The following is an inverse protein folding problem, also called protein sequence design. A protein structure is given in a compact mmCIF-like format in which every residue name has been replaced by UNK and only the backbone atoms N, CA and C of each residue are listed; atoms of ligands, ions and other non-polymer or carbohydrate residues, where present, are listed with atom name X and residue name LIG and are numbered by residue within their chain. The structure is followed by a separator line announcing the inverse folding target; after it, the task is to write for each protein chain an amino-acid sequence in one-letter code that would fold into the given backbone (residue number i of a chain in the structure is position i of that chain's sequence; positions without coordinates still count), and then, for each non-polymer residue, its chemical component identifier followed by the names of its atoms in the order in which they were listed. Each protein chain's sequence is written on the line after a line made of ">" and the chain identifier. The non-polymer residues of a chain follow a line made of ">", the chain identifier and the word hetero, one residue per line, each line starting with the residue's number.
data_IF_003993711580
#
_entry.id   IF_003993711580
#
_cell.length_a   1.000
_cell.length_b   1.000
_cell.length_c   1.000
_cell.angle_alpha   90.00
_cell.angle_beta   90.00
_cell.angle_gamma   90.00
#
_symmetry.space_group_name_H-M   'P 1'
#
loop_
_entity.id
_entity.type
_entity.pdbx_description
1 polymer ?
#
# COMPACT_ATOMS: atom_id res chain seq x y z
N UNK A 1 -7.44 20.73 -0.63
CA UNK A 1 -6.59 19.75 -0.54
C UNK A 1 -5.83 19.10 0.40
N UNK A 2 -5.80 17.91 0.41
CA UNK A 2 -5.64 17.39 1.58
C UNK A 2 -3.90 16.77 0.80
N UNK A 3 -3.13 17.45 1.63
CA UNK A 3 -1.65 17.15 1.03
C UNK A 3 -1.00 16.70 3.03
N UNK A 4 -0.48 14.98 2.75
CA UNK A 4 -0.31 14.91 4.08
C UNK A 4 1.48 14.96 4.19
N UNK A 5 1.82 15.46 3.29
CA UNK A 5 3.01 15.63 3.57
C UNK A 5 3.87 16.67 2.59
N UNK A 6 4.53 17.99 3.31
CA UNK A 6 5.26 18.84 1.68
C UNK A 6 5.60 18.38 0.96
N UNK A 7 5.87 19.16 -0.50
CA UNK A 7 6.22 18.81 -1.43
C UNK A 7 7.63 18.69 -1.50
N UNK A 8 8.76 19.02 -0.09
CA UNK A 8 9.84 19.01 -0.35
C UNK A 8 10.03 17.60 0.90
N UNK A 9 9.56 17.00 1.35
CA UNK A 9 9.44 15.41 1.51
C UNK A 9 9.19 14.27 0.51
N UNK A 10 8.22 14.55 -0.22
CA UNK A 10 7.85 14.10 -1.67
C UNK A 10 9.28 14.09 -2.27
N UNK A 11 9.72 15.24 -2.80
CA UNK A 11 10.66 15.35 -3.44
C UNK A 11 12.50 14.70 -2.83
N UNK A 12 12.54 14.94 -1.35
CA UNK A 12 13.56 13.86 -1.20
C UNK A 12 13.21 12.43 -1.37
N UNK A 13 12.21 11.97 -1.07
CA UNK A 13 11.91 10.76 -1.22
C UNK A 13 12.03 10.26 -2.56
N UNK A 14 11.85 10.84 -4.00
CA UNK A 14 11.68 10.60 -4.90
C UNK A 14 13.51 10.86 -5.10
N UNK A 15 14.14 11.28 -4.68
CA UNK A 15 16.01 11.84 -4.86
C UNK A 15 16.28 10.06 -4.16
N UNK A 16 16.13 9.79 -3.25
CA UNK A 16 16.44 8.98 -2.65
C UNK A 16 16.44 7.65 -3.44
N UNK A 17 15.33 7.75 -3.80
CA UNK A 17 14.86 6.31 -4.89
C UNK A 17 15.33 6.13 -5.92
N UNK A 18 15.63 7.41 -6.42
CA UNK A 18 16.74 7.21 -7.77
C UNK A 18 18.21 7.21 -7.40
N UNK A 19 18.65 8.14 -5.96
CA UNK A 19 20.26 7.26 -5.90
C UNK A 19 19.72 5.52 -5.56
N UNK A 20 19.00 5.12 -5.22
CA UNK A 20 19.22 3.50 -4.68
C UNK A 20 19.16 2.83 -6.35
N UNK A 21 18.11 3.53 -7.66
CA UNK A 21 17.69 3.09 -8.45
C UNK A 21 19.65 2.93 -9.58
N UNK A 22 20.27 4.01 -9.00
CA UNK A 22 21.67 4.27 -9.42
C UNK A 22 22.68 3.66 -8.95
N UNK A 23 22.60 3.29 -7.66
CA UNK A 23 23.31 1.97 -7.15
C UNK A 23 23.17 0.61 -7.61
N UNK A 24 21.65 0.19 -7.75
CA UNK A 24 21.31 -0.76 -8.75
C UNK A 24 21.50 -1.16 -10.26
N UNK A 25 22.01 0.28 -10.71
CA UNK A 25 22.48 0.42 -11.88
C UNK A 25 20.85 0.31 -13.23
N UNK A 26 19.72 0.76 -12.70
CA UNK A 26 18.50 0.67 -13.60
C UNK A 26 18.40 1.77 -14.30
N UNK A 27 17.70 2.13 -15.13
CA UNK A 27 17.16 3.43 -15.53
C UNK A 27 15.83 3.85 -15.48
N UNK A 28 15.20 2.97 -14.75
CA UNK A 28 13.76 3.17 -14.36
C UNK A 28 13.51 2.24 -13.70
N UNK A 29 11.93 1.93 -12.82
CA UNK A 29 11.55 0.96 -11.70
C UNK A 29 10.12 1.12 -12.35
N UNK A 30 9.38 -0.20 -12.38
CA UNK A 30 7.86 -0.40 -12.36
C UNK A 30 7.67 -1.02 -10.61
N UNK A 31 7.07 -0.06 -10.18
CA UNK A 31 6.72 0.07 -8.66
C UNK A 31 4.75 -0.60 -8.48
N UNK A 32 4.89 -1.60 -7.73
CA UNK A 32 3.56 -2.29 -7.32
C UNK A 32 2.86 -2.63 -6.16
N UNK A 33 3.93 -2.33 -5.42
CA UNK A 33 3.19 -2.40 -3.60
C UNK A 33 2.92 -1.24 -3.57
N UNK A 34 1.80 -0.80 -3.29
CA UNK A 34 0.31 0.36 -3.01
C UNK A 34 0.92 1.23 -2.13
N UNK A 35 1.95 0.90 -0.62
CA UNK A 35 2.59 1.39 0.09
C UNK A 35 3.71 2.27 -0.51
N UNK A 36 4.24 1.34 -1.68
CA UNK A 36 5.44 1.95 -2.41
C UNK A 36 4.91 3.17 -3.05
N UNK A 37 4.13 2.83 -3.57
CA UNK A 37 3.38 4.41 -4.27
C UNK A 37 2.81 5.16 -3.60
N UNK A 38 2.13 4.97 -2.36
CA UNK A 38 1.56 5.71 -1.56
C UNK A 38 2.91 6.95 -0.77
N UNK A 39 3.92 5.78 -0.37
CA UNK A 39 5.10 6.74 -0.23
C UNK A 39 5.86 7.73 -1.22
N UNK A 40 5.49 7.63 -2.51
CA UNK A 40 6.31 8.55 -3.69
C UNK A 40 4.84 9.46 -4.18
N UNK A 41 3.49 9.15 -3.90
CA UNK A 41 2.85 10.38 -4.45
C UNK A 41 1.47 10.44 -3.66
N UNK A 42 1.49 10.26 -2.52
CA UNK A 42 -0.02 10.15 -1.56
C UNK A 42 -1.03 9.26 -2.06
N UNK A 43 -0.54 8.68 -2.98
CA UNK A 43 -2.23 8.49 -3.54
C UNK A 43 -2.75 7.40 -2.38
N UNK A 44 -4.06 7.68 -2.08
CA UNK A 44 -4.62 7.38 -0.37
C UNK A 44 -6.16 7.02 -1.42
N UNK A 45 -6.63 5.66 -1.56
CA UNK A 45 -7.61 4.83 -1.82
C UNK A 45 -7.52 3.44 -1.77
N UNK A 46 -8.54 2.62 -1.71
CA UNK A 46 -8.93 1.23 -1.67
C UNK A 46 -9.02 0.13 -2.86
N UNK A 47 -8.69 0.78 -4.31
CA UNK A 47 -8.73 0.75 -5.21
C UNK A 47 -7.45 -0.15 -5.73
N UNK A 48 -6.35 -0.49 -5.22
CA UNK A 48 -5.03 -1.02 -5.13
C UNK A 48 -4.95 -2.20 -5.17
N UNK A 49 -6.13 -3.25 -5.07
CA UNK A 49 -6.82 -4.56 -5.70
C UNK A 49 -6.55 -4.50 -7.07
N UNK A 50 -6.76 -3.64 -7.93
CA UNK A 50 -6.99 -3.75 -9.37
C UNK A 50 -5.41 -3.51 -9.76
N UNK A 51 -5.16 -3.61 -11.37
CA UNK A 51 -3.94 -3.10 -11.41
C UNK A 51 -3.65 -1.21 -11.39
N UNK A 52 -2.02 -1.17 -10.53
CA UNK A 52 -1.84 0.31 -10.15
C UNK A 52 -0.10 -0.41 -10.12
N UNK A 53 0.42 0.66 -10.94
CA UNK A 53 1.74 0.40 -11.28
C UNK A 53 2.03 1.61 -11.31
N UNK A 54 3.14 2.35 -10.76
CA UNK A 54 3.98 3.66 -10.67
C UNK A 54 5.60 3.35 -11.42
N UNK A 55 5.40 4.14 -12.75
CA UNK A 55 6.94 4.05 -13.63
C UNK A 55 7.54 4.99 -13.17
N UNK A 56 8.73 5.00 -12.17
CA UNK A 56 9.83 6.43 -12.09
C UNK A 56 10.90 6.18 -12.83
N UNK A 57 10.93 6.80 -13.32
CA UNK A 57 12.46 6.82 -14.47
C UNK A 57 13.74 7.87 -13.93
N UNK A 58 14.54 7.27 -14.04
CA UNK A 58 15.53 7.74 -13.43
C UNK A 58 15.67 9.83 -13.23
N UNK A 59 15.21 10.29 -13.97
CA UNK A 59 14.98 11.50 -14.53
C UNK A 59 13.57 12.02 -14.94
N UNK A 60 12.86 12.98 -15.05
CA UNK A 60 11.82 13.52 -15.15
C UNK A 60 10.69 12.83 -14.63
N UNK A 61 9.44 13.07 -14.57
CA UNK A 61 8.24 12.79 -14.44
C UNK A 61 7.95 11.43 -14.36
N UNK A 62 7.23 10.92 -12.96
CA UNK A 62 6.72 9.49 -12.85
C UNK A 62 5.55 9.30 -13.81
N UNK A 63 4.62 8.27 -14.40
CA UNK A 63 3.79 7.79 -14.54
C UNK A 63 3.21 6.64 -13.54
N UNK A 64 1.88 6.91 -13.67
CA UNK A 64 0.82 5.38 -12.64
C UNK A 64 0.09 5.39 -13.81
N UNK A 65 0.07 4.36 -13.57
CA UNK A 65 -1.35 2.99 -14.55
C UNK A 65 -1.95 2.43 -13.63
N UNK A 66 -2.77 3.42 -14.11
CA UNK A 66 -4.73 2.34 -13.23
C UNK A 66 -5.90 2.27 -13.58
N UNK A 67 -6.79 1.85 -13.13
CA UNK A 67 -7.77 1.92 -13.78
C UNK A 67 -8.55 3.59 -13.83
N UNK A 68 -9.03 3.80 -15.22
CA UNK A 68 -9.60 5.03 -15.64
C UNK A 68 -10.50 5.65 -14.15
N UNK A 69 -11.22 4.77 -13.94
CA UNK A 69 -12.79 5.36 -12.80
C UNK A 69 -11.23 6.20 -11.42
N UNK A 70 -10.13 5.80 -11.53
CA UNK A 70 -9.78 6.61 -10.15
C UNK A 70 -8.88 7.93 -10.88
N UNK A 71 -9.50 8.49 -11.87
CA UNK A 71 -8.99 9.51 -12.43
C UNK A 71 -9.12 10.84 -11.41
N UNK A 72 -10.28 10.64 -10.64
CA UNK A 72 -10.73 11.52 -10.02
C UNK A 72 -10.10 11.97 -8.51
N UNK A 73 -9.77 10.73 -8.25
CA UNK A 73 -9.29 10.07 -6.94
C UNK A 73 -7.63 10.61 -7.02
N UNK A 74 -6.93 10.33 -8.48
CA UNK A 74 -5.78 10.84 -9.02
C UNK A 74 -5.65 12.08 -9.05
N UNK A 75 -6.13 13.14 -9.92
CA UNK A 75 -6.26 14.46 -9.84
C UNK A 75 -6.30 15.23 -8.08
N UNK A 76 -7.10 15.14 -7.42
CA UNK A 76 -7.13 15.40 -5.81
C UNK A 76 -5.76 15.20 -5.49
N UNK A 77 -5.35 13.92 -5.09
CA UNK A 77 -4.33 13.63 -4.97
C UNK A 77 -2.93 13.68 -5.08
N UNK A 78 -2.71 13.49 -6.61
CA UNK A 78 -1.36 13.08 -6.53
C UNK A 78 -0.97 14.17 -7.44
N UNK A 79 0.22 15.09 -7.32
CA UNK A 79 0.78 16.20 -7.48
C UNK A 79 1.50 16.15 -8.72
N UNK A 80 2.71 15.14 -8.22
CA UNK A 80 4.19 14.44 -9.17
C UNK A 80 4.00 13.63 -9.88
N UNK A 81 3.35 13.15 -10.83
CA UNK A 81 2.92 11.99 -11.63
C UNK A 81 2.05 12.11 -12.55
N UNK A 82 2.23 12.09 -13.91
CA UNK A 82 0.70 11.72 -14.83
C UNK A 82 -0.07 10.32 -14.68
N UNK A 83 -1.11 10.45 -15.25
CA UNK A 83 -1.90 9.53 -15.08
C UNK A 83 -1.96 8.84 -16.12
N UNK A 84 -2.27 7.55 -16.52
CA UNK A 84 -2.41 6.44 -17.47
C UNK A 84 -3.64 5.72 -16.92
N UNK A 85 -4.88 5.90 -17.95
CA UNK A 85 -6.03 5.06 -16.99
C UNK A 85 -5.99 4.38 -18.08
N UNK A 86 -6.45 2.73 -18.34
CA UNK A 86 -6.72 1.91 -18.84
C UNK A 86 -8.57 1.92 -18.18
N UNK A 87 -9.31 1.40 -19.49
CA UNK A 87 -10.71 0.67 -19.11
C UNK A 87 -10.45 -1.26 -18.71
N UNK A 88 -11.57 -0.91 -17.82
CA UNK A 88 -11.85 -1.83 -17.45
C UNK A 88 -11.68 -3.55 -18.54
N UNK A 89 -12.28 -3.37 -19.48
CA UNK A 89 -11.96 -4.11 -20.92
C UNK A 89 -10.89 -4.56 -21.49
N UNK A 90 -9.75 -3.16 -20.80
CA UNK A 90 -8.44 -3.17 -21.58
C UNK A 90 -7.33 -3.73 -20.80
N UNK A 91 -6.16 -4.40 -21.66
CA UNK A 91 -4.82 -4.97 -21.26
C UNK A 91 -4.37 -3.40 -20.40
N UNK A 92 -4.20 -3.84 -19.18
CA UNK A 92 -3.27 -3.07 -18.14
C UNK A 92 -2.10 -2.94 -18.94
N UNK A 93 -1.41 -3.95 -19.34
CA UNK A 93 -0.16 -4.05 -20.03
C UNK A 93 0.32 -3.60 -20.70
N UNK A 94 -0.81 -3.05 -22.04
CA UNK A 94 -0.45 -1.89 -22.88
C UNK A 94 -0.48 -0.70 -22.62
N UNK A 95 -1.14 -0.08 -20.95
CA UNK A 95 -0.82 1.24 -20.56
C UNK A 95 0.53 1.12 -19.96
N UNK A 96 0.91 0.33 -19.43
CA UNK A 96 2.49 0.19 -18.76
C UNK A 96 3.83 0.24 -19.97
N UNK A 97 3.16 -0.96 -21.22
CA UNK A 97 4.32 -0.64 -22.31
C UNK A 97 4.25 1.19 -22.97
N UNK A 98 2.84 1.62 -23.08
CA UNK A 98 2.86 3.27 -23.37
C UNK A 98 4.02 3.77 -22.10
N UNK A 99 3.36 3.84 -20.84
CA UNK A 99 4.46 4.77 -20.24
C UNK A 99 5.87 4.47 -20.49
N UNK A 100 6.16 2.95 -20.67
CA UNK A 100 7.76 2.81 -20.69
C UNK A 100 8.29 3.28 -22.11
N UNK A 101 7.48 3.26 -22.98
CA UNK A 101 7.75 3.90 -24.34
C UNK A 101 7.75 5.54 -24.37
N UNK A 102 6.98 6.31 -23.49
CA UNK A 102 7.09 7.52 -23.55
C UNK A 102 8.33 8.41 -22.39
N UNK A 103 8.56 6.98 -21.47
CA UNK A 103 9.82 7.46 -20.57
C UNK A 103 10.77 7.32 -21.09
N UNK A 104 10.95 6.85 -22.56
CA UNK A 104 12.40 6.19 -23.22
C UNK A 104 12.83 4.99 -22.66
N UNK A 105 12.28 3.84 -22.00
CA UNK A 105 12.69 2.47 -21.19
C UNK A 105 12.47 1.38 -21.68
N UNK A 106 11.90 1.80 -23.14
CA UNK A 106 11.55 0.43 -24.26
C UNK A 106 13.31 -0.49 -24.46
N UNK A 107 14.29 -0.15 -24.29
CA UNK A 107 15.52 -0.09 -24.49
C UNK A 107 16.90 -0.14 -23.23
N UNK A 108 16.07 -0.20 -21.90
CA UNK A 108 17.08 0.27 -20.90
C UNK A 108 16.53 -1.06 -19.97
N UNK A 109 17.53 -0.65 -19.10
CA UNK A 109 17.18 -1.57 -18.10
C UNK A 109 16.26 -1.09 -17.02
N UNK A 110 15.37 -1.94 -16.79
CA UNK A 110 14.01 -1.63 -16.10
C UNK A 110 14.03 -2.60 -14.88
N UNK A 111 13.92 -1.99 -13.58
CA UNK A 111 13.56 -3.02 -12.34
C UNK A 111 11.92 -2.57 -12.35
N UNK A 112 11.72 -4.10 -11.64
CA UNK A 112 10.04 -4.24 -11.48
C UNK A 112 10.33 -5.35 -9.76
N UNK A 113 9.39 -4.57 -8.84
CA UNK A 113 9.03 -5.30 -7.91
C UNK A 113 8.35 -6.46 -8.15
N UNK A 114 9.12 -7.93 -8.01
CA UNK A 114 8.84 -9.26 -8.21
C UNK A 114 8.29 -9.82 -7.15
N UNK A 115 8.54 -9.36 -5.59
CA UNK A 115 7.73 -9.66 -4.56
C UNK A 115 6.86 -8.87 -4.27
N UNK A 116 5.40 -8.56 -5.01
CA UNK A 116 4.43 -8.27 -4.69
C UNK A 116 3.03 -9.17 -4.86
N UNK A 117 2.43 -8.93 -3.87
CA UNK A 117 1.22 -9.66 -4.30
C UNK A 117 -0.04 -8.66 -5.09
N UNK A 118 0.50 -7.47 -5.79
CA UNK A 118 -0.62 -7.05 -6.85
C UNK A 118 0.08 -6.83 -8.33
N UNK A 119 1.31 -7.77 -8.27
CA UNK A 119 1.76 -8.62 -9.60
C UNK A 119 1.06 -9.42 -9.49
N UNK A 120 0.55 -9.69 -10.32
CA UNK A 120 -0.29 -10.89 -11.42
C UNK A 120 0.88 -11.48 -12.17
N UNK A 121 1.34 -13.39 -12.07
CA UNK A 121 2.21 -13.53 -12.98
C UNK A 121 1.50 -13.13 -14.22
N UNK A 122 0.52 -13.55 -14.52
CA UNK A 122 0.26 -13.06 -16.15
C UNK A 122 0.42 -11.73 -16.42
N UNK A 123 0.40 -10.73 -15.47
CA UNK A 123 0.30 -9.14 -16.12
C UNK A 123 1.50 -9.22 -15.97
N UNK A 124 2.60 -9.62 -14.93
CA UNK A 124 4.54 -9.60 -15.17
C UNK A 124 4.54 -10.45 -16.58
N UNK A 125 4.40 -11.29 -16.97
CA UNK A 125 4.36 -12.21 -18.24
C UNK A 125 3.66 -11.36 -19.51
N UNK A 126 3.20 -10.79 -19.27
CA UNK A 126 1.85 -10.04 -20.46
C UNK A 126 2.67 -8.65 -20.39
N UNK A 127 3.82 -8.13 -19.86
CA UNK A 127 4.26 -7.08 -19.66
C UNK A 127 6.13 -7.20 -20.28
N UNK A 128 6.26 -8.39 -20.34
CA UNK A 128 7.69 -8.85 -20.32
C UNK A 128 7.90 -9.15 -22.08
N UNK A 129 6.41 -9.78 -22.17
CA UNK A 129 6.17 -10.36 -23.77
C UNK A 129 6.20 -9.32 -24.70
N UNK A 130 5.99 -7.91 -24.72
CA UNK A 130 5.44 -6.67 -24.88
C UNK A 130 6.86 -5.65 -25.21
N UNK A 131 7.71 -6.20 -24.33
CA UNK A 131 8.74 -5.39 -24.02
C UNK A 131 10.02 -6.32 -24.31
N UNK A 132 10.01 -7.11 -25.05
CA UNK A 132 11.25 -8.07 -25.50
C UNK A 132 12.51 -7.55 -25.46
N UNK A 133 12.59 -6.03 -25.74
CA UNK A 133 14.06 -5.30 -25.51
C UNK A 133 14.28 -4.56 -24.26
N UNK A 134 13.63 -5.08 -23.39
CA UNK A 134 14.09 -4.18 -21.60
C UNK A 134 14.77 -5.42 -20.66
N UNK A 135 15.98 -4.80 -20.22
CA UNK A 135 16.67 -5.59 -19.43
C UNK A 135 15.86 -5.75 -18.17
N UNK A 136 14.97 -6.40 -17.66
CA UNK A 136 14.22 -6.66 -16.49
C UNK A 136 15.05 -7.07 -15.18
N UNK A 137 15.20 -6.71 -14.11
CA UNK A 137 15.67 -6.64 -12.86
C UNK A 137 14.83 -6.45 -11.84
N UNK A 138 15.03 -7.28 -10.75
CA UNK A 138 14.40 -7.01 -9.46
C UNK A 138 14.51 -6.51 -8.74
N UNK A 139 13.94 -5.52 -8.64
CA UNK A 139 13.84 -3.90 -7.73
C UNK A 139 13.26 -4.46 -6.28
N UNK A 140 12.70 -5.44 -5.70
CA UNK A 140 11.56 -6.33 -5.02
C UNK A 140 11.76 -4.91 -3.62
N UNK A 141 13.65 -5.26 -2.81
CA UNK A 141 13.29 -4.38 -1.87
C UNK A 141 13.82 -2.83 -1.94
N UNK A 142 13.87 -2.64 -3.01
CA UNK A 142 14.21 -0.99 -3.16
C UNK A 142 13.90 0.45 -2.72
N UNK A 143 12.55 0.09 -2.42
CA UNK A 143 11.83 1.54 -2.03
C UNK A 143 11.45 1.25 -0.53
N UNK A 144 11.07 -0.68 -0.35
CA UNK A 144 10.70 -0.99 1.18
C UNK A 144 11.96 -1.19 2.15
N UNK A 145 13.36 -0.87 1.25
CA UNK A 145 14.21 -0.47 2.56
C UNK A 145 14.22 0.76 3.12
N UNK A 146 14.41 1.55 2.28
CA UNK A 146 14.01 2.97 2.20
C UNK A 146 12.91 3.64 3.61
N UNK A 147 11.90 2.65 3.17
CA UNK A 147 10.79 3.64 4.52
C UNK A 147 11.16 2.55 5.83
N UNK A 148 12.09 1.31 6.11
CA UNK A 148 12.44 0.79 6.66
C UNK A 148 12.75 2.53 7.94
N UNK A 149 13.59 3.27 7.63
CA UNK A 149 13.92 4.43 8.51
C UNK A 149 13.02 5.64 8.28
N UNK A 150 12.41 6.12 8.98
CA UNK A 150 10.96 6.99 9.26
C UNK A 150 11.64 8.33 9.22
N UNK A 151 10.86 9.24 8.47
CA UNK A 151 11.21 10.71 8.77
C UNK A 151 10.63 11.01 10.15
N UNK A 152 11.08 12.20 10.46
CA UNK A 152 10.17 13.21 11.05
C UNK A 152 8.92 13.27 11.53
N UNK A 153 8.31 13.60 10.16
CA UNK A 153 6.85 13.34 10.03
C UNK A 153 6.32 12.44 9.89
N UNK A 154 6.82 11.36 9.23
CA UNK A 154 6.26 10.11 9.46
C UNK A 154 5.90 9.07 10.84
N UNK A 155 7.13 9.90 11.85
CA UNK A 155 6.84 9.10 12.95
C UNK A 155 5.70 9.74 13.85
N UNK A 156 5.44 11.31 13.25
CA UNK A 156 4.27 12.06 13.99
C UNK A 156 2.83 11.04 13.64
N UNK A 157 2.60 10.91 12.38
CA UNK A 157 1.73 9.67 11.82
C UNK A 157 1.96 8.24 12.47
N UNK A 158 2.85 7.75 12.77
CA UNK A 158 3.25 6.47 13.67
C UNK A 158 2.38 6.91 14.99
N UNK A 159 2.70 8.06 15.16
CA UNK A 159 2.46 8.11 16.60
C UNK A 159 0.77 8.14 17.37
N UNK A 160 -0.09 9.10 16.00
CA UNK A 160 -1.11 9.23 15.79
C UNK A 160 -1.83 7.63 15.48
N UNK A 161 -1.40 6.84 14.63
CA UNK A 161 -2.21 5.56 14.94
C UNK A 161 -2.09 4.55 15.71
N UNK A 162 -0.85 4.84 16.35
CA UNK A 162 -0.56 3.87 17.86
C UNK A 162 -1.69 4.47 18.81
N UNK A 163 -1.56 6.27 18.67
CA UNK A 163 -3.15 6.21 19.59
C UNK A 163 -4.78 5.91 19.61
N UNK A 164 -4.42 5.68 17.93
CA UNK A 164 -6.07 5.16 17.59
C UNK A 164 -5.62 3.77 17.93
N UNK A 165 -4.44 3.07 18.16
CA UNK A 165 -4.57 1.57 17.62
C UNK A 165 -4.96 1.31 19.75
N UNK A 166 -4.14 2.30 20.70
CA UNK A 166 -4.45 2.30 22.08
C UNK A 166 -6.02 2.64 22.40
N UNK A 167 -6.70 3.31 21.78
CA UNK A 167 -7.77 3.61 21.95
C UNK A 167 -8.75 2.04 22.09
N UNK A 168 -8.57 2.04 20.68
CA UNK A 168 -9.27 0.64 20.31
C UNK A 168 -9.03 -0.40 21.64
N UNK A 169 -7.58 -0.87 21.77
CA UNK A 169 -7.40 -2.02 22.69
C UNK A 169 -8.13 -1.59 24.28
N UNK A 170 -8.03 -0.66 24.53
CA UNK A 170 -8.52 0.01 25.68
C UNK A 170 -10.05 -0.40 25.68
N UNK A 171 -10.97 0.26 24.43
CA UNK A 171 -12.34 -0.38 24.56
C UNK A 171 -12.65 -1.72 24.72
N UNK A 172 -11.50 -2.68 23.72
CA UNK A 172 -11.60 -3.67 23.75
C UNK A 172 -11.74 -4.45 25.02
N UNK A 173 -10.88 -4.10 26.01
CA UNK A 173 -10.75 -4.53 27.53
C UNK A 173 -11.79 -3.98 27.92
N UNK A 174 -12.79 -2.92 28.23
CA UNK A 174 -13.46 -2.43 29.01
C UNK A 174 -14.86 -3.32 28.32
N UNK A 175 -15.29 -3.68 27.40
CA UNK A 175 -16.12 -4.06 26.52
C UNK A 175 -16.17 -5.74 27.28
N UNK A 176 -14.79 -6.70 27.82
CA UNK A 176 -14.93 -8.09 27.68
C UNK A 176 -15.50 -7.85 29.53
N UNK A 177 -16.66 -8.70 29.13
CA UNK A 177 -17.31 -9.72 30.84
C UNK A 177 -17.87 -10.78 30.30
N UNK A 178 -18.09 -11.33 31.17
CA UNK A 178 -18.58 -12.75 31.36
C UNK A 178 -19.83 -12.50 30.44
N UNK A 179 -20.82 -13.37 29.48
CA UNK A 179 -21.25 -12.98 28.77
C UNK A 179 -21.48 -12.40 27.72
N UNK A 180 -20.16 -11.45 27.75
CA UNK A 180 -20.17 -10.41 26.40
C UNK A 180 -19.61 -11.43 24.98
N UNK A 181 -19.65 -11.46 23.71
CA UNK A 181 -19.37 -12.20 22.48
C UNK A 181 -18.17 -11.33 22.07
N UNK A 182 -17.44 -11.82 20.89
CA UNK A 182 -16.10 -11.58 20.37
C UNK A 182 -16.60 -10.84 19.07
N UNK A 183 -18.26 -10.61 18.77
CA UNK A 183 -18.67 -9.58 17.77
C UNK A 183 -18.70 -8.36 18.54
N UNK A 184 -19.01 -7.99 19.66
CA UNK A 184 -19.11 -7.17 20.46
C UNK A 184 -18.32 -6.14 20.82
N UNK A 185 -17.32 -6.98 21.65
CA UNK A 185 -15.95 -6.70 21.44
C UNK A 185 -14.90 -5.93 20.49
N UNK A 186 -15.42 -6.56 19.39
CA UNK A 186 -14.67 -6.64 18.23
C UNK A 186 -15.35 -5.43 17.30
N UNK A 187 -16.65 -5.29 17.52
CA UNK A 187 -17.09 -4.03 16.96
C UNK A 187 -17.26 -2.63 17.97
N UNK A 188 -16.66 -2.42 19.45
CA UNK A 188 -16.34 -1.64 20.36
C UNK A 188 -14.60 -1.37 19.85
N UNK A 189 -13.90 -2.48 19.95
CA UNK A 189 -12.30 -1.85 19.26
C UNK A 189 -12.40 -1.08 18.15
N UNK A 190 -13.63 -1.81 17.14
CA UNK A 190 -13.09 -0.90 15.63
C UNK A 190 -13.85 0.87 15.76
N UNK A 191 -15.23 0.80 16.92
CA UNK A 191 -15.80 2.01 16.91
C UNK A 191 -14.59 2.74 17.33
N UNK A 192 -13.89 2.55 18.42
CA UNK A 192 -13.07 3.16 19.34
C UNK A 192 -11.87 3.50 18.15
N UNK A 193 -11.52 2.99 17.21
CA UNK A 193 -10.24 3.01 16.64
C UNK A 193 -10.67 4.22 15.40
N UNK A 194 -12.12 3.85 14.88
CA UNK A 194 -12.28 5.10 14.10
C UNK A 194 -12.47 6.27 14.12
N UNK A 195 -13.43 6.71 16.13
CA UNK A 195 -13.71 7.65 16.34
C UNK A 195 -12.07 8.14 16.60
N UNK A 196 -10.99 7.54 17.20
CA UNK A 196 -9.77 7.97 17.55
C UNK A 196 -9.47 8.70 16.12
N UNK A 197 -9.33 8.61 14.90
CA UNK A 197 -9.18 9.13 13.45
C UNK A 197 -8.56 8.18 12.69
N UNK A 198 -8.68 6.50 12.92
CA UNK A 198 -8.13 5.85 12.40
C UNK A 198 -9.18 5.59 10.83
N UNK A 199 -8.46 5.60 9.77
CA UNK A 199 -9.53 5.63 7.90
C UNK A 199 -10.10 4.22 8.30
N UNK A 200 -8.99 2.92 8.12
CA UNK A 200 -9.15 1.44 7.87
C UNK A 200 -7.81 0.39 8.64
N UNK A 201 -8.20 -0.38 9.21
CA UNK A 201 -7.57 -1.48 9.99
C UNK A 201 -6.54 -1.90 8.51
N UNK A 202 -5.40 -2.43 8.62
CA UNK A 202 -4.92 -3.29 7.42
C UNK A 202 -5.03 -5.08 8.10
N UNK A 203 -5.51 -5.20 9.28
CA UNK A 203 -5.97 -6.57 9.81
C UNK A 203 -7.30 -5.72 11.01
N UNK A 204 -8.33 -6.38 10.77
CA UNK A 204 -9.63 -6.54 11.94
C UNK A 204 -9.07 -6.67 12.85
N UNK A 205 -9.56 -6.76 13.88
CA UNK A 205 -9.21 -6.89 15.35
C UNK A 205 -9.26 -8.96 15.20
N UNK A 206 -8.22 -9.16 15.85
CA UNK A 206 -8.35 -10.72 16.05
C UNK A 206 -8.55 -10.83 17.70
N UNK A 207 -10.18 -11.35 17.77
CA UNK A 207 -10.76 -11.51 19.06
C UNK A 207 -10.79 -13.15 19.49
N UNK A 208 -10.75 -13.69 20.27
CA UNK A 208 -10.36 -15.17 20.22
C UNK A 208 -10.98 -15.67 22.11
N UNK A 209 -11.92 -16.39 22.45
CA UNK A 209 -12.36 -17.23 23.89
C UNK A 209 -10.67 -18.40 23.78
N UNK A 210 -10.62 -18.51 24.54
CA UNK A 210 -9.28 -19.39 25.61
C UNK A 210 -9.86 -20.87 24.36
N UNK A 211 -11.07 -21.23 24.24
CA UNK A 211 -11.26 -22.54 23.47
C UNK A 211 -10.75 -22.43 21.82
N UNK A 212 -10.48 -20.88 21.10
CA UNK A 212 -9.68 -20.89 20.14
C UNK A 212 -8.62 -20.22 19.54
N UNK A 213 -7.64 -20.25 20.87
CA UNK A 213 -6.32 -20.07 21.02
C UNK A 213 -5.23 -20.11 20.06
N UNK A 214 -5.88 -21.46 19.87
CA UNK A 214 -4.87 -22.27 19.00
C UNK A 214 -4.78 -21.89 17.44
N UNK A 215 -6.43 -21.68 17.19
CA UNK A 215 -6.44 -21.12 15.86
C UNK A 215 -6.18 -19.39 14.75
N UNK A 216 -4.72 -19.70 14.44
CA UNK A 216 -4.08 -18.27 13.73
C UNK A 216 -4.82 -17.90 12.72
N UNK A 217 -5.08 -16.52 12.54
CA UNK A 217 -5.63 -15.66 11.84
C UNK A 217 -6.96 -15.74 11.49
N UNK A 218 -7.60 -15.90 12.44
CA UNK A 218 -9.18 -16.17 12.36
C UNK A 218 -9.85 -15.23 12.77
N UNK A 219 -10.94 -14.87 12.33
CA UNK A 219 -12.00 -14.00 13.02
C UNK A 219 -12.88 -14.53 14.04
N UNK A 220 -13.45 -13.45 14.25
CA UNK A 220 -15.01 -13.75 15.37
C UNK A 220 -15.82 -14.59 14.87
N UNK A 221 -16.38 -15.21 15.73
CA UNK A 221 -17.69 -16.58 15.06
C UNK A 221 -19.10 -16.14 16.04
N UNK A 222 -19.30 -15.17 16.83
CA UNK A 222 -20.18 -14.92 17.74
C UNK A 222 -19.94 -15.93 19.10
N UNK A 223 -18.70 -16.05 19.73
CA UNK A 223 -18.81 -16.85 21.07
C UNK A 223 -18.84 -15.56 21.90
N UNK A 224 -19.35 -16.90 23.15
CA UNK A 224 -19.59 -15.98 24.32
C UNK A 224 -18.27 -15.98 25.29
N UNK A 225 -17.54 -15.03 25.34
CA UNK A 225 -16.61 -15.25 26.68
C UNK A 225 -17.42 -15.70 27.92
N UNK A 226 -16.69 -16.35 28.77
CA UNK A 226 -17.24 -17.07 30.64
C UNK A 226 -15.82 -16.72 31.28
N UNK A 227 -16.40 -16.51 32.56
CA UNK A 227 -15.87 -16.07 33.36
C UNK A 227 -14.13 -17.32 33.63
N UNK A 228 -13.38 -16.46 33.61
CA UNK A 228 -12.02 -17.45 33.50
C UNK A 228 -11.14 -17.85 32.45
N UNK A 229 -11.81 -17.44 30.98
CA UNK A 229 -11.24 -17.19 29.94
C UNK A 229 -10.02 -16.73 29.66
N UNK A 230 -9.06 -17.09 29.04
CA UNK A 230 -7.99 -16.15 28.59
C UNK A 230 -8.41 -15.45 27.22
N UNK A 231 -8.56 -14.50 26.85
CA UNK A 231 -9.02 -13.99 25.81
C UNK A 231 -7.94 -13.17 24.84
N UNK A 232 -7.75 -13.47 23.52
CA UNK A 232 -6.64 -13.31 22.69
C UNK A 232 -7.04 -12.28 21.88
#
# INVERSE_FOLDING_TARGET
>A
MHTVFPKEELNQRLLNVRSQMAHANVDGIVITVPENIYYLTELDHLGFFACHLLVVPKEGEMILVCRAMEKITFENQVKNARFFGHADNEDPADYIVSALSELKLLNSRVGIEKNSLFLTAKLAESIQAKTPKVEWQDTSNLVSALRIVKSPLEMDYVRKAAKATDAGMLAAINSIHDGASDYEVSAECSRAMISAGSEHFAFGPFIRPTSRLGEEHTTWRGEVFKKGDAIF
#
